data_IF_870528096276
#
_entry.id   IF_870528096276
#
_cell.length_a   1.000
_cell.length_b   1.000
_cell.length_c   1.000
_cell.angle_alpha   90.00
_cell.angle_beta   90.00
_cell.angle_gamma   90.00
#
_symmetry.space_group_name_H-M   'P 1'
#
loop_
_entity.id
_entity.type
_entity.pdbx_description
1 polymer ?
#
# COMPACT_ATOMS: atom_id res chain seq x y z
N UNK A 1 -1.45 19.87 -10.74
CA UNK A 1 -1.31 21.11 -10.00
C UNK A 1 0.02 21.78 -10.12
N UNK A 2 0.04 22.67 -10.69
CA UNK A 2 1.23 23.25 -10.69
C UNK A 2 1.43 24.60 -10.32
N UNK A 3 0.58 24.96 -9.20
CA UNK A 3 0.13 26.30 -8.52
C UNK A 3 0.20 26.65 -7.82
N UNK A 4 0.54 26.01 -6.63
CA UNK A 4 1.34 26.09 -5.22
C UNK A 4 2.44 26.09 -5.52
N UNK A 5 2.55 27.75 -4.52
CA UNK A 5 3.34 28.17 -4.45
C UNK A 5 4.74 27.40 -3.27
N UNK A 6 6.41 27.96 -3.98
CA UNK A 6 7.29 27.10 -3.40
C UNK A 6 7.01 27.36 -1.72
N UNK A 7 6.80 29.17 -1.28
CA UNK A 7 6.47 28.98 0.13
C UNK A 7 5.17 28.02 0.31
N UNK A 8 4.27 28.12 -0.34
CA UNK A 8 3.48 26.76 0.43
C UNK A 8 4.26 25.74 0.93
N UNK A 9 4.68 25.32 0.00
CA UNK A 9 5.57 23.49 -0.01
C UNK A 9 6.71 23.97 1.43
N UNK A 10 7.38 24.66 1.40
CA UNK A 10 8.56 25.12 2.55
C UNK A 10 7.96 25.30 3.77
N UNK A 11 6.87 26.01 3.71
CA UNK A 11 5.85 26.05 5.23
C UNK A 11 5.49 24.74 5.48
N UNK A 12 4.93 23.62 4.88
CA UNK A 12 4.34 22.87 5.06
C UNK A 12 5.51 21.59 5.83
N UNK A 13 6.44 21.78 4.83
CA UNK A 13 7.82 20.55 5.45
C UNK A 13 8.20 21.40 6.73
N UNK A 14 8.49 22.81 7.45
CA UNK A 14 8.53 23.30 8.04
C UNK A 14 7.80 22.60 9.29
N UNK A 15 6.53 22.24 8.81
CA UNK A 15 5.53 22.15 10.23
C UNK A 15 5.27 21.28 10.48
N UNK A 16 5.55 19.97 9.33
CA UNK A 16 5.42 18.81 9.46
C UNK A 16 6.64 18.03 9.83
N UNK A 17 7.66 18.57 10.03
CA UNK A 17 9.07 18.23 11.11
C UNK A 17 8.72 18.46 13.03
N UNK A 18 8.02 19.38 13.29
CA UNK A 18 7.34 19.59 14.53
C UNK A 18 6.81 18.33 15.11
N UNK A 19 7.03 18.20 16.60
CA UNK A 19 6.49 17.62 17.91
C UNK A 19 7.84 17.45 18.20
N UNK A 20 7.63 16.69 19.57
CA UNK A 20 8.71 15.66 20.13
C UNK A 20 8.48 14.49 20.91
N UNK A 21 9.16 13.49 20.82
CA UNK A 21 8.59 11.83 20.97
C UNK A 21 9.78 11.20 21.73
N UNK A 22 9.71 10.72 22.71
CA UNK A 22 11.13 9.76 23.61
C UNK A 22 10.59 8.38 22.63
N UNK A 23 11.85 8.47 22.60
CA UNK A 23 12.47 6.52 22.16
C UNK A 23 11.74 5.59 23.18
N UNK A 24 10.82 4.58 22.64
CA UNK A 24 10.68 3.30 23.21
C UNK A 24 11.22 2.79 23.97
N UNK A 25 11.33 2.98 25.09
CA UNK A 25 12.28 1.84 26.09
C UNK A 25 11.74 0.37 25.90
N UNK A 26 12.42 -0.88 24.90
CA UNK A 26 11.93 -2.19 24.88
C UNK A 26 12.15 -2.78 25.88
N UNK A 27 10.89 -3.48 26.26
CA UNK A 27 11.12 -4.71 27.06
C UNK A 27 12.50 -5.97 26.55
N UNK A 28 13.04 -6.39 27.39
CA UNK A 28 14.14 -7.65 26.90
C UNK A 28 13.63 -9.02 27.10
N UNK A 29 12.31 -8.86 27.02
CA UNK A 29 11.24 -10.28 27.36
C UNK A 29 11.35 -11.06 25.80
N UNK A 30 11.66 -12.30 25.68
CA UNK A 30 12.32 -13.15 24.53
C UNK A 30 11.09 -13.61 23.95
N UNK A 31 10.97 -13.56 22.69
CA UNK A 31 9.23 -14.09 22.06
C UNK A 31 10.46 -15.11 21.15
N UNK A 32 10.31 -16.63 21.39
CA UNK A 32 10.84 -17.34 20.35
C UNK A 32 9.96 -17.89 19.17
N UNK A 33 8.65 -17.59 19.37
CA UNK A 33 7.45 -17.92 18.08
C UNK A 33 7.97 -16.91 17.04
N UNK A 34 8.20 -15.27 17.87
CA UNK A 34 8.31 -14.19 16.51
C UNK A 34 9.82 -14.31 16.06
N UNK A 35 10.94 -14.70 16.94
CA UNK A 35 12.26 -14.80 16.19
C UNK A 35 12.11 -16.35 15.46
N UNK A 36 11.33 -16.91 15.16
CA UNK A 36 11.34 -18.33 14.84
C UNK A 36 10.50 -17.78 13.15
N UNK A 37 9.73 -16.95 13.43
CA UNK A 37 8.67 -16.44 12.45
C UNK A 37 10.01 -15.51 11.21
N UNK A 38 11.03 -14.75 12.06
CA UNK A 38 11.56 -13.87 11.62
C UNK A 38 13.45 -14.67 10.76
N UNK A 39 13.06 -15.86 11.52
CA UNK A 39 14.52 -17.11 10.98
C UNK A 39 13.71 -17.86 9.63
N UNK A 40 12.94 -18.00 9.11
CA UNK A 40 12.47 -17.78 7.74
C UNK A 40 12.51 -16.90 6.53
N UNK A 41 13.05 -15.84 7.42
CA UNK A 41 13.70 -14.62 5.97
C UNK A 41 12.42 -13.54 6.11
N UNK A 42 11.17 -13.73 7.10
CA UNK A 42 10.15 -12.86 6.94
C UNK A 42 10.34 -11.43 7.91
N UNK A 43 10.43 -10.13 6.97
CA UNK A 43 9.97 -9.23 7.94
C UNK A 43 9.10 -8.80 8.28
N UNK A 44 9.42 -8.28 9.54
CA UNK A 44 7.75 -7.85 10.25
C UNK A 44 7.25 -6.38 10.52
N UNK A 45 6.45 -5.95 9.79
CA UNK A 45 5.72 -4.68 10.12
C UNK A 45 4.44 -4.55 10.68
N UNK A 46 4.13 -4.02 11.78
CA UNK A 46 3.02 -3.23 11.80
C UNK A 46 2.27 -2.27 11.04
N UNK A 47 0.97 -2.41 10.76
CA UNK A 47 -0.14 -1.94 10.13
C UNK A 47 -0.97 -0.78 11.15
N UNK A 48 -0.29 0.31 11.62
CA UNK A 48 -1.01 1.42 12.56
C UNK A 48 -0.20 2.61 12.24
N UNK A 49 -0.87 3.62 12.63
CA UNK A 49 -0.79 4.82 12.58
C UNK A 49 -0.60 5.24 14.70
N UNK A 50 -1.12 4.78 15.17
CA UNK A 50 -0.68 4.65 16.47
C UNK A 50 -0.12 3.95 17.35
N UNK A 51 0.94 5.19 18.12
CA UNK A 51 1.82 4.97 18.62
C UNK A 51 1.35 3.92 20.36
N UNK A 52 0.26 4.15 20.56
CA UNK A 52 0.01 3.06 22.06
C UNK A 52 -0.21 1.83 21.59
N UNK A 53 -0.83 1.51 20.31
CA UNK A 53 -1.14 0.34 19.61
C UNK A 53 -0.06 -0.37 19.03
N UNK A 54 1.09 0.42 18.95
CA UNK A 54 2.18 -0.26 18.02
C UNK A 54 2.63 -0.50 19.59
N UNK A 55 3.29 0.49 20.25
CA UNK A 55 4.18 0.12 21.43
C UNK A 55 3.94 -1.44 22.44
N UNK A 56 2.28 -1.63 22.35
CA UNK A 56 1.86 -2.97 23.15
C UNK A 56 2.65 -4.12 22.39
N UNK A 57 3.11 -4.33 21.33
CA UNK A 57 3.91 -5.19 20.51
C UNK A 57 5.06 -5.21 20.04
N UNK A 58 5.91 -3.74 20.03
CA UNK A 58 6.94 -3.43 19.93
C UNK A 58 8.26 -4.30 20.51
N UNK A 59 9.15 -4.84 19.53
CA UNK A 59 10.45 -5.63 19.95
C UNK A 59 11.06 -5.72 18.92
N UNK A 60 12.30 -6.41 19.31
CA UNK A 60 13.35 -6.32 18.15
C UNK A 60 13.06 -6.62 16.94
N UNK A 61 12.33 -7.79 16.21
CA UNK A 61 12.01 -8.21 16.04
C UNK A 61 11.14 -7.60 14.72
N UNK A 62 10.77 -6.70 15.01
CA UNK A 62 9.79 -5.85 14.59
C UNK A 62 10.88 -4.38 13.65
N UNK A 63 10.50 -3.82 12.57
CA UNK A 63 11.92 -3.37 11.81
C UNK A 63 10.62 -1.90 11.32
N UNK A 64 9.63 -2.11 10.84
CA UNK A 64 9.02 -1.00 10.58
C UNK A 64 7.37 -0.61 10.84
N UNK A 65 6.75 0.49 10.36
CA UNK A 65 5.04 0.21 10.62
C UNK A 65 4.87 0.99 9.52
N UNK A 66 3.50 0.63 8.77
CA UNK A 66 2.66 1.38 7.73
C UNK A 66 1.43 1.84 8.32
N UNK A 67 1.49 3.08 7.66
CA UNK A 67 0.25 4.30 7.65
C UNK A 67 -0.38 3.98 6.39
N UNK A 68 -1.85 4.53 6.64
CA UNK A 68 -2.33 5.29 5.04
C UNK A 68 -3.61 6.02 5.83
N UNK A 69 -4.62 6.51 4.97
CA UNK A 69 -5.09 7.87 5.11
C UNK A 69 -6.19 7.99 6.17
N UNK A 70 -6.98 6.49 6.21
CA UNK A 70 -7.67 6.07 7.27
C UNK A 70 -7.20 5.75 8.60
N UNK A 71 -6.22 5.07 8.93
CA UNK A 71 -4.98 5.05 10.03
C UNK A 71 -4.13 6.33 10.35
N UNK A 72 -4.43 7.19 9.97
CA UNK A 72 -3.78 8.63 10.37
C UNK A 72 -5.16 9.86 10.70
N UNK A 73 -6.58 9.67 10.33
CA UNK A 73 -7.66 9.70 10.44
C UNK A 73 -8.03 9.17 11.91
N UNK A 74 -7.62 8.06 11.92
CA UNK A 74 -8.20 7.35 13.45
C UNK A 74 -7.42 8.46 14.26
N UNK A 75 -5.72 8.54 14.30
CA UNK A 75 -5.12 9.34 15.02
C UNK A 75 -5.36 10.65 15.45
N UNK A 76 -5.36 11.51 14.27
CA UNK A 76 -6.50 12.63 14.58
C UNK A 76 -7.97 12.38 15.62
N UNK A 77 -8.62 12.20 15.26
CA UNK A 77 -9.93 11.74 16.13
C UNK A 77 -9.57 11.75 17.55
N UNK A 78 -8.37 10.86 17.96
CA UNK A 78 -7.71 10.97 19.57
C UNK A 78 -8.29 12.46 19.94
N UNK A 79 -7.65 13.54 19.16
CA UNK A 79 -7.24 15.23 19.41
C UNK A 79 -6.16 15.17 19.65
N UNK A 80 -5.21 14.47 19.78
CA UNK A 80 -3.81 14.60 20.20
C UNK A 80 -3.06 15.92 19.63
N UNK A 81 -3.07 16.11 18.41
CA UNK A 81 -2.75 16.35 16.89
C UNK A 81 -3.27 18.08 17.01
N UNK A 82 -4.96 18.20 17.96
CA UNK A 82 -5.70 19.43 16.82
C UNK A 82 -5.35 20.76 17.12
N UNK A 83 -4.43 20.99 18.93
CA UNK A 83 -3.61 22.12 18.29
C UNK A 83 -2.59 22.49 17.66
N UNK A 84 -1.80 21.42 17.27
CA UNK A 84 -1.06 21.83 16.09
C UNK A 84 -1.18 22.13 14.72
N UNK A 85 -2.26 20.91 14.37
CA UNK A 85 -3.00 21.26 12.93
C UNK A 85 -3.78 22.77 13.03
N UNK A 86 -4.46 22.52 14.19
CA UNK A 86 -4.74 24.00 14.21
C UNK A 86 -4.12 25.44 13.75
N UNK A 87 -3.00 25.73 14.35
CA UNK A 87 -2.10 26.10 13.93
C UNK A 87 -1.44 26.29 12.83
N UNK A 88 -1.01 25.14 12.28
CA UNK A 88 -0.91 24.40 11.04
C UNK A 88 -1.95 25.03 9.77
N UNK A 89 -2.68 25.05 10.18
CA UNK A 89 -3.66 25.82 9.22
C UNK A 89 -4.20 27.32 9.33
N UNK A 90 -3.83 28.01 10.39
CA UNK A 90 -3.49 29.20 10.62
C UNK A 90 -2.53 29.88 9.29
N UNK A 91 -1.02 28.97 9.74
CA UNK A 91 0.00 29.38 9.40
C UNK A 91 -0.20 29.70 7.26
N UNK A 92 -0.91 28.24 6.66
CA UNK A 92 -0.89 27.62 5.59
C UNK A 92 -1.99 28.89 5.07
N UNK A 93 -3.26 29.48 5.85
CA UNK A 93 -4.01 29.92 5.00
C UNK A 93 -3.32 32.14 4.51
N UNK A 94 -2.33 32.26 6.17
CA UNK A 94 -1.57 33.57 6.18
C UNK A 94 -0.78 33.45 4.87
N UNK A 95 0.46 32.38 4.54
CA UNK A 95 0.99 32.61 3.94
C UNK A 95 0.79 32.12 2.35
N UNK A 96 -0.51 31.34 2.21
CA UNK A 96 -0.94 31.17 0.75
C UNK A 96 -2.20 32.06 0.81
N UNK A 97 -2.19 33.29 0.81
CA UNK A 97 -3.83 33.96 0.89
C UNK A 97 -4.45 33.69 -0.85
N UNK A 98 -3.88 33.16 -1.73
CA UNK A 98 -3.91 32.66 -2.86
C UNK A 98 -4.54 31.35 -3.26
N UNK A 99 -4.29 29.96 -2.51
CA UNK A 99 -4.71 28.77 -2.68
C UNK A 99 -5.83 28.83 -2.59
N UNK A 100 -6.21 27.62 -3.26
CA UNK A 100 -7.79 27.14 -3.25
C UNK A 100 -7.92 26.40 -1.92
N UNK A 101 -8.82 25.98 -1.64
CA UNK A 101 -8.96 25.11 -0.58
C UNK A 101 -8.76 23.74 -0.23
N UNK A 102 -8.69 22.98 -1.03
CA UNK A 102 -8.59 21.86 -1.63
C UNK A 102 -6.98 21.77 -1.50
N UNK A 103 -5.96 22.57 -2.09
CA UNK A 103 -4.57 22.94 -1.93
C UNK A 103 -4.12 23.22 -0.77
N UNK A 104 -5.02 23.79 0.62
CA UNK A 104 -4.81 23.67 1.42
C UNK A 104 -5.50 22.98 2.23
N UNK A 105 -6.08 22.07 2.29
CA UNK A 105 -6.24 20.38 2.58
C UNK A 105 -5.68 19.89 2.43
N UNK A 106 -5.16 19.71 1.06
CA UNK A 106 -3.48 18.87 0.73
C UNK A 106 -2.09 19.41 1.77
N UNK A 107 -2.21 20.36 1.34
CA UNK A 107 -1.11 20.65 2.36
C UNK A 107 -1.09 20.41 3.66
N UNK A 108 -2.33 20.47 4.40
CA UNK A 108 -2.39 20.51 5.79
C UNK A 108 -2.56 18.71 6.29
N UNK A 109 -3.12 17.87 5.09
CA UNK A 109 -3.14 16.50 4.71
C UNK A 109 -1.85 15.94 4.91
N UNK A 110 -0.76 16.65 4.46
CA UNK A 110 0.64 16.62 4.28
C UNK A 110 1.00 16.41 5.68
N UNK A 111 0.93 17.61 6.14
CA UNK A 111 1.71 17.83 7.56
C UNK A 111 0.75 16.96 8.43
N UNK A 112 -0.20 16.52 8.58
CA UNK A 112 -1.16 15.57 9.47
C UNK A 112 -0.28 14.36 9.33
N UNK A 113 -0.21 13.37 8.01
CA UNK A 113 0.37 12.17 7.60
C UNK A 113 1.99 12.13 8.14
N UNK A 114 2.49 13.13 7.84
CA UNK A 114 3.99 13.54 8.32
C UNK A 114 4.50 13.86 9.82
N UNK A 115 3.42 13.98 10.37
CA UNK A 115 3.66 14.26 12.10
C UNK A 115 3.76 12.94 12.50
N UNK A 116 2.44 12.43 12.23
CA UNK A 116 2.01 10.94 12.51
C UNK A 116 2.68 9.69 12.15
N UNK A 117 3.67 10.14 11.20
CA UNK A 117 4.79 9.28 10.88
C UNK A 117 6.09 9.16 11.37
N UNK A 118 6.28 10.73 11.34
CA UNK A 118 7.91 11.07 12.47
C UNK A 118 7.26 11.03 13.88
N UNK A 119 6.02 10.89 14.59
CA UNK A 119 6.29 10.57 15.92
C UNK A 119 6.33 9.27 15.86
N UNK A 120 6.06 7.81 14.72
CA UNK A 120 6.25 6.90 15.17
C UNK A 120 7.91 6.23 14.74
N UNK A 121 8.37 7.16 13.85
CA UNK A 121 9.64 6.90 13.67
C UNK A 121 10.63 7.09 14.84
N UNK A 122 10.56 8.49 15.54
CA UNK A 122 11.05 9.26 16.78
C UNK A 122 10.83 8.03 18.29
N UNK A 123 9.65 7.63 18.23
CA UNK A 123 9.70 6.49 19.00
C UNK A 123 10.36 5.00 19.01
N UNK A 124 9.69 4.63 18.05
CA UNK A 124 10.48 3.37 17.43
C UNK A 124 11.55 3.12 17.19
N UNK A 125 12.20 3.81 16.53
CA UNK A 125 13.48 3.78 15.60
C UNK A 125 13.68 3.02 14.33
N UNK A 126 12.58 3.36 13.71
CA UNK A 126 11.50 2.36 12.74
C UNK A 126 11.51 2.99 11.22
N UNK A 127 11.17 2.39 10.16
CA UNK A 127 11.19 2.80 8.90
C UNK A 127 9.38 2.90 9.15
N UNK A 128 9.10 3.50 8.36
CA UNK A 128 7.23 3.85 8.36
C UNK A 128 7.10 4.00 6.55
N UNK A 129 5.97 3.53 6.09
CA UNK A 129 5.52 3.80 4.78
C UNK A 129 4.35 4.37 4.96
N UNK A 130 4.72 5.59 4.40
CA UNK A 130 3.62 6.86 4.50
C UNK A 130 3.23 6.96 3.18
N UNK A 131 1.52 6.91 3.22
CA UNK A 131 0.75 7.01 2.08
C UNK A 131 0.39 8.16 1.19
N UNK A 132 0.81 8.96 0.42
CA UNK A 132 0.29 9.56 -0.85
C UNK A 132 -1.53 9.87 -0.68
N UNK A 133 -2.21 11.15 -1.13
CA UNK A 133 -3.38 11.35 -1.17
C UNK A 133 -3.72 10.64 -2.46
N UNK A 134 -4.81 10.24 -2.33
CA UNK A 134 -5.18 9.21 -3.21
C UNK A 134 -5.92 10.08 -4.41
N UNK A 135 -5.55 11.48 -4.41
CA UNK A 135 -6.24 12.24 -5.37
C UNK A 135 -5.22 12.53 -6.64
N UNK A 136 -3.90 11.82 -6.62
CA UNK A 136 -2.90 12.21 -6.77
C UNK A 136 -2.37 10.77 -7.83
N UNK A 137 -3.69 9.74 -7.64
CA UNK A 137 -2.86 8.10 -7.78
C UNK A 137 -2.87 7.85 -9.14
N UNK A 138 -3.37 9.25 -10.19
CA UNK A 138 -4.00 9.16 -11.89
C UNK A 138 -2.83 10.32 -12.45
N UNK A 139 -2.03 11.07 -11.22
CA UNK A 139 -1.39 12.17 -12.09
C UNK A 139 0.00 11.91 -11.91
N UNK A 140 0.96 11.55 -13.24
CA UNK A 140 2.79 10.87 -13.07
C UNK A 140 3.48 11.87 -12.10
N UNK A 141 2.76 13.20 -12.56
CA UNK A 141 3.97 14.44 -11.95
C UNK A 141 3.66 14.71 -10.77
N UNK A 142 2.12 14.56 -10.70
CA UNK A 142 2.17 15.10 -8.97
C UNK A 142 2.16 13.44 -8.07
N UNK A 143 2.19 12.78 -8.14
CA UNK A 143 2.75 11.25 -7.73
C UNK A 143 4.16 11.51 -7.19
N UNK A 144 4.67 11.74 -8.38
CA UNK A 144 6.46 12.23 -8.29
C UNK A 144 6.89 13.32 -7.48
N UNK A 145 6.31 14.60 -7.67
CA UNK A 145 6.78 15.36 -6.67
C UNK A 145 5.67 15.33 -5.43
N UNK A 146 4.94 14.75 -4.94
CA UNK A 146 4.39 14.84 -3.45
C UNK A 146 5.31 13.44 -2.97
N UNK A 147 5.63 12.26 -3.70
CA UNK A 147 6.69 11.26 -3.28
C UNK A 147 8.11 12.02 -3.03
N UNK A 148 8.48 12.86 -3.43
CA UNK A 148 9.78 13.27 -2.95
C UNK A 148 9.88 14.29 -2.03
N UNK A 149 8.33 15.26 -1.84
CA UNK A 149 8.43 15.91 -0.84
C UNK A 149 8.41 15.02 0.35
N UNK A 150 7.56 14.22 0.39
CA UNK A 150 7.42 13.08 1.68
C UNK A 150 8.95 12.69 1.94
N UNK A 151 9.98 12.09 1.19
CA UNK A 151 11.05 11.59 1.30
C UNK A 151 12.13 12.16 1.64
N UNK A 152 11.86 13.87 1.38
CA UNK A 152 13.11 14.93 1.54
C UNK A 152 13.07 15.39 3.02
N UNK A 153 11.32 14.86 3.90
CA UNK A 153 11.39 15.04 5.55
C UNK A 153 12.20 14.33 6.02
N UNK A 154 12.90 12.85 6.07
CA UNK A 154 13.08 11.86 5.80
C UNK A 154 13.69 10.54 5.95
N UNK A 155 14.85 10.69 4.64
CA UNK A 155 15.00 10.05 3.74
C UNK A 155 15.23 8.93 4.27
N UNK A 156 15.91 8.29 5.83
CA UNK A 156 16.65 7.60 6.42
C UNK A 156 15.79 6.30 6.52
N UNK A 157 14.19 6.96 6.90
CA UNK A 157 13.45 5.94 7.53
C UNK A 157 11.71 6.14 6.92
N UNK A 158 11.53 6.87 5.61
CA UNK A 158 10.39 6.73 4.59
C UNK A 158 10.46 5.81 3.65
N UNK A 159 9.27 5.02 4.02
CA UNK A 159 8.85 4.51 2.18
C UNK A 159 7.63 4.66 1.71
N UNK A 160 7.69 5.46 0.61
CA UNK A 160 7.10 5.81 0.26
C UNK A 160 5.93 5.18 -0.37
N UNK A 161 4.43 5.75 -0.13
CA UNK A 161 3.39 4.54 -0.27
C UNK A 161 2.72 5.33 -1.54
N UNK A 162 2.37 4.25 -2.69
CA UNK A 162 1.84 4.73 -3.95
C UNK A 162 0.96 3.64 -4.25
N UNK A 163 -0.35 3.87 -4.65
CA UNK A 163 -1.05 3.02 -5.45
C UNK A 163 -1.06 2.19 -6.86
N UNK A 164 -0.86 1.08 -7.16
CA UNK A 164 -0.63 0.59 -8.00
C UNK A 164 -1.67 0.82 -9.22
N UNK A 165 -1.71 1.82 -10.00
CA UNK A 165 -2.49 2.43 -11.18
C UNK A 165 -1.53 2.52 -12.34
N UNK A 166 -2.00 3.20 -13.61
CA UNK A 166 -1.35 2.72 -14.35
C UNK A 166 -0.41 3.99 -14.67
N UNK A 167 -0.54 5.41 -14.07
CA UNK A 167 -0.09 6.66 -13.57
C UNK A 167 0.97 6.57 -13.14
N UNK A 168 0.48 5.09 -11.50
CA UNK A 168 1.34 5.25 -9.97
C UNK A 168 2.92 4.38 -11.01
N UNK A 169 2.57 3.26 -11.72
CA UNK A 169 3.50 2.21 -12.06
C UNK A 169 4.94 3.14 -12.80
N UNK A 170 3.98 4.28 -13.56
CA UNK A 170 4.65 5.25 -14.72
C UNK A 170 5.98 6.21 -13.85
N UNK A 171 4.95 6.47 -12.69
CA UNK A 171 5.88 7.68 -11.39
C UNK A 171 6.89 6.94 -10.35
N UNK A 172 6.34 5.69 -9.89
CA UNK A 172 7.29 4.59 -9.49
C UNK A 172 8.17 4.53 -9.95
N UNK A 173 8.48 3.89 -11.30
CA UNK A 173 9.44 3.59 -12.02
C UNK A 173 10.60 5.21 -11.86
N UNK A 174 9.91 6.69 -12.05
CA UNK A 174 10.80 7.36 -11.80
C UNK A 174 11.58 7.70 -10.29
N UNK A 175 10.69 7.48 -9.29
CA UNK A 175 10.88 7.49 -7.87
C UNK A 175 12.08 6.52 -7.44
N UNK A 176 11.69 5.31 -8.00
CA UNK A 176 13.05 4.25 -7.73
C UNK A 176 14.38 4.46 -8.30
N UNK A 177 14.45 4.59 -9.74
CA UNK A 177 15.12 5.29 -10.64
C UNK A 177 16.13 6.68 -9.70
N UNK A 178 15.62 7.64 -8.97
CA UNK A 178 16.34 8.53 -8.09
C UNK A 178 16.63 7.89 -6.61
N UNK A 179 16.52 6.38 -6.38
CA UNK A 179 16.30 5.87 -5.36
C UNK A 179 15.54 6.07 -4.03
N UNK A 180 14.20 6.62 -3.91
CA UNK A 180 13.28 6.81 -3.63
C UNK A 180 12.94 5.56 -2.92
N UNK A 181 12.63 4.77 -1.90
CA UNK A 181 12.55 3.24 -1.76
C UNK A 181 10.67 3.79 -1.71
N UNK A 182 10.10 2.94 -2.69
CA UNK A 182 8.44 3.07 -2.97
C UNK A 182 8.27 1.46 -2.27
N UNK A 183 6.68 1.40 -1.59
CA UNK A 183 5.72 0.27 -1.24
C UNK A 183 4.68 0.41 -2.24
N UNK A 184 4.26 0.02 -3.33
CA UNK A 184 2.98 0.34 -4.02
C UNK A 184 1.67 -0.88 -2.85
N UNK A 185 0.73 -0.08 -2.98
CA UNK A 185 -0.79 -0.21 -2.68
C UNK A 185 -1.48 -0.72 -3.40
N UNK A 186 -2.49 -1.42 -2.93
CA UNK A 186 -4.05 -2.06 -4.29
C UNK A 186 -3.04 -3.31 -5.08
N UNK A 187 -2.00 -4.11 -4.76
CA UNK A 187 -2.12 -5.09 -5.30
C UNK A 187 -3.02 -6.42 -4.88
N UNK A 188 -3.52 -7.21 -6.46
CA UNK A 188 -4.54 -8.09 -5.89
C UNK A 188 -3.90 -9.44 -6.80
N UNK A 189 -2.89 -9.63 -7.95
CA UNK A 189 -2.44 -10.72 -8.53
C UNK A 189 -0.86 -10.61 -8.70
N UNK A 190 -0.72 -11.97 -9.03
CA UNK A 190 0.60 -12.10 -9.30
C UNK A 190 1.35 -11.12 -10.17
N UNK A 191 0.34 -11.44 -11.63
CA UNK A 191 0.87 -10.03 -12.70
C UNK A 191 0.97 -9.38 -12.43
N UNK A 192 -0.05 -8.17 -11.95
CA UNK A 192 0.06 -7.11 -11.58
C UNK A 192 2.04 -6.81 -11.22
N UNK A 193 2.33 -7.53 -10.01
CA UNK A 193 2.78 -7.27 -9.30
C UNK A 193 4.56 -7.94 -10.06
N UNK A 194 4.35 -8.51 -11.00
CA UNK A 194 5.17 -9.00 -12.00
C UNK A 194 5.72 -7.84 -13.10
N UNK A 195 4.62 -7.19 -13.39
CA UNK A 195 4.55 -5.76 -14.26
C UNK A 195 5.24 -4.94 -13.45
N UNK A 196 4.78 -4.63 -12.14
CA UNK A 196 5.21 -3.61 -10.98
C UNK A 196 6.74 -3.65 -10.84
N UNK A 197 7.11 -4.97 -10.47
CA UNK A 197 8.95 -5.45 -10.02
C UNK A 197 9.64 -5.02 -11.36
N UNK A 198 9.49 -5.73 -12.73
CA UNK A 198 9.80 -5.54 -13.95
C UNK A 198 10.15 -4.50 -14.19
N UNK A 199 9.14 -3.57 -14.02
CA UNK A 199 8.74 -2.01 -15.07
C UNK A 199 9.18 -0.87 -13.95
N UNK A 200 8.69 -0.70 -12.66
CA UNK A 200 8.74 -0.14 -12.23
C UNK A 200 10.04 0.04 -11.18
N UNK A 201 10.54 -0.93 -10.78
CA UNK A 201 11.34 -1.94 -9.63
C UNK A 201 11.56 -0.97 -8.48
N UNK A 202 10.11 -0.87 -8.02
CA UNK A 202 10.06 -0.35 -6.33
C UNK A 202 10.56 -1.44 -5.18
N UNK A 203 10.70 -0.74 -3.99
CA UNK A 203 11.10 -1.73 -2.63
C UNK A 203 10.22 -2.38 -2.16
N UNK A 204 8.69 -2.11 -2.66
CA UNK A 204 7.57 -3.32 -2.68
C UNK A 204 6.43 -3.49 -3.32
N UNK A 205 6.19 -4.62 -3.21
CA UNK A 205 4.67 -4.85 -4.11
C UNK A 205 3.79 -5.57 -3.17
N UNK A 206 2.28 -5.19 -3.19
CA UNK A 206 2.08 -6.07 -2.33
C UNK A 206 0.72 -6.92 -2.91
N UNK A 207 0.27 -7.68 -2.17
CA UNK A 207 -1.08 -8.43 -1.92
C UNK A 207 -2.01 -8.03 -0.87
N UNK A 208 -3.12 -7.72 -1.34
CA UNK A 208 -4.52 -7.22 -0.35
C UNK A 208 -5.00 -8.67 0.11
N UNK A 209 -4.94 -9.50 1.12
CA UNK A 209 -5.00 -10.93 1.59
C UNK A 209 -7.26 -10.74 1.70
N UNK A 210 -7.19 -10.20 2.80
CA UNK A 210 -8.14 -10.50 3.60
C UNK A 210 -9.37 -9.33 2.90
N UNK A 211 -8.53 -8.75 1.18
CA UNK A 211 -10.02 -8.05 0.27
C UNK A 211 -10.19 -9.35 -0.70
N UNK A 212 -8.75 -9.88 -0.68
CA UNK A 212 -9.24 -11.24 -2.08
C UNK A 212 -10.01 -12.29 -1.41
N UNK A 213 -10.37 -12.84 0.28
CA UNK A 213 -10.89 -13.47 0.78
C UNK A 213 -12.22 -13.21 0.76
N UNK A 214 -12.62 -12.05 1.35
CA UNK A 214 -13.91 -11.40 1.07
C UNK A 214 -14.30 -11.07 -0.16
N UNK A 215 -13.93 -10.76 -1.04
CA UNK A 215 -14.78 -11.18 -2.72
C UNK A 215 -15.65 -12.00 -3.22
N UNK A 216 -14.62 -13.49 -2.82
CA UNK A 216 -14.75 -14.66 -2.78
C UNK A 216 -16.60 -15.23 -2.12
N UNK A 217 -16.05 -14.93 -0.64
CA UNK A 217 -16.97 -15.45 0.50
C UNK A 217 -18.14 -14.32 0.40
N UNK A 218 -17.88 -12.97 0.41
CA UNK A 218 -19.24 -11.94 0.42
C UNK A 218 -20.40 -12.31 -0.97
N UNK A 219 -19.31 -12.27 -2.18
CA UNK A 219 -20.40 -13.28 -3.01
C UNK A 219 -20.68 -13.88 -3.17
N UNK A 220 -20.41 -15.04 -2.36
CA UNK A 220 -21.17 -16.27 -2.45
C UNK A 220 -20.69 -17.41 -3.50
N UNK A 221 -19.27 -17.25 -3.76
CA UNK A 221 -18.77 -17.74 -4.48
C UNK A 221 -17.99 -19.02 -4.13
N UNK A 222 -17.53 -19.07 -2.89
CA UNK A 222 -17.02 -20.03 -1.94
C UNK A 222 -16.60 -19.59 -0.14
N UNK A 223 -15.82 -20.27 0.37
CA UNK A 223 -15.74 -19.78 1.59
C UNK A 223 -15.01 -18.85 1.70
N UNK A 224 -14.06 -18.00 0.50
CA UNK A 224 -12.95 -17.54 0.70
C UNK A 224 -11.40 -17.49 1.32
N UNK A 225 -11.74 -19.18 1.91
CA UNK A 225 -10.58 -19.43 2.78
C UNK A 225 -9.17 -19.61 1.33
N UNK A 226 -7.83 -19.40 2.00
CA UNK A 226 -6.55 -19.25 1.46
C UNK A 226 -6.65 -18.29 0.06
N UNK A 227 -7.42 -17.56 -0.70
CA UNK A 227 -7.65 -17.31 -1.74
C UNK A 227 -6.35 -15.76 -1.78
N UNK A 228 -6.60 -15.05 -1.10
CA UNK A 228 -5.32 -14.26 -0.93
C UNK A 228 -4.00 -14.86 -0.22
N UNK A 229 -4.06 -15.34 0.62
CA UNK A 229 -2.83 -15.84 1.03
C UNK A 229 -1.77 -16.90 -0.32
N UNK A 230 -2.67 -17.44 -1.13
CA UNK A 230 -2.41 -18.28 -2.00
C UNK A 230 -1.89 -17.33 -3.57
N UNK A 231 -2.66 -16.06 -3.65
CA UNK A 231 -2.13 -15.18 -4.98
C UNK A 231 -0.73 -14.55 -3.86
N UNK A 232 -0.81 -14.14 -2.90
CA UNK A 232 0.26 -13.52 -2.15
C UNK A 232 1.62 -14.52 -2.49
N UNK A 233 1.21 -15.75 -1.92
CA UNK A 233 2.63 -17.19 -2.69
C UNK A 233 3.17 -16.94 -3.86
N UNK A 234 1.96 -16.89 -4.56
CA UNK A 234 2.43 -16.77 -6.24
C UNK A 234 3.22 -15.15 -6.40
N UNK A 235 2.67 -14.37 -6.02
CA UNK A 235 3.41 -13.56 -6.27
C UNK A 235 4.38 -13.13 -5.59
N UNK A 236 5.11 -13.63 -4.44
CA UNK A 236 6.16 -13.88 -3.62
C UNK A 236 6.87 -14.41 -4.95
N UNK A 237 6.66 -15.85 -5.04
CA UNK A 237 7.31 -16.53 -6.06
C UNK A 237 7.59 -15.92 -7.32
N UNK A 238 6.78 -15.31 -7.85
CA UNK A 238 7.36 -14.42 -9.27
C UNK A 238 8.21 -13.26 -8.70
N UNK A 239 8.57 -13.01 -8.01
CA UNK A 239 8.95 -11.73 -7.31
C UNK A 239 10.44 -12.12 -7.06
N UNK A 240 10.83 -12.96 -6.28
CA UNK A 240 11.81 -13.75 -6.29
C UNK A 240 12.29 -14.53 -7.30
N UNK A 241 11.61 -14.99 -8.24
CA UNK A 241 12.67 -15.47 -9.39
C UNK A 241 13.17 -13.76 -10.37
N UNK A 242 12.21 -12.92 -10.45
CA UNK A 242 12.71 -11.88 -11.13
C UNK A 242 13.97 -11.22 -10.75
N UNK A 243 14.06 -11.60 -9.24
CA UNK A 243 14.84 -10.91 -8.31
C UNK A 243 16.82 -11.55 -8.50
N UNK A 244 15.98 -12.96 -8.93
CA UNK A 244 17.41 -13.67 -9.30
C UNK A 244 17.76 -14.07 -10.99
N UNK A 245 16.82 -13.17 -11.88
CA UNK A 245 17.14 -13.13 -12.72
C UNK A 245 18.15 -12.90 -13.76
N UNK A 246 18.97 -11.75 -13.01
CA UNK A 246 19.81 -11.22 -12.93
C UNK A 246 19.26 -9.24 -13.74
N UNK A 247 18.48 -9.16 -13.89
CA UNK A 247 17.33 -7.90 -14.53
C UNK A 247 17.70 -6.75 -13.30
N UNK A 248 18.54 -7.04 -12.14
CA UNK A 248 18.45 -5.74 -11.14
C UNK A 248 17.61 -5.30 -10.75
N UNK A 249 16.25 -6.42 -10.83
CA UNK A 249 14.96 -6.49 -10.04
C UNK A 249 15.68 -6.44 -8.25
N UNK A 250 14.90 -5.56 -7.61
CA UNK A 250 15.33 -5.33 -6.22
C UNK A 250 13.90 -5.44 -5.27
N UNK A 251 12.63 -5.32 -6.03
CA UNK A 251 11.56 -5.78 -5.48
C UNK A 251 11.04 -6.36 -4.36
N UNK A 252 10.60 -6.34 -3.05
CA UNK A 252 10.31 -7.52 -2.42
C UNK A 252 8.82 -7.48 -1.76
N UNK A 253 8.01 -8.79 -1.48
CA UNK A 253 6.35 -8.86 -1.66
C UNK A 253 6.35 -8.66 -0.43
N UNK A 254 5.64 -7.96 0.13
CA UNK A 254 4.43 -7.66 1.22
C UNK A 254 2.93 -8.56 1.05
N UNK A 255 2.95 -9.16 2.11
CA UNK A 255 1.78 -9.89 2.96
C UNK A 255 1.02 -8.77 3.70
N UNK A 256 -0.40 -7.78 2.73
CA UNK A 256 -0.79 -6.82 3.23
C UNK A 256 -1.88 -6.98 3.78
N UNK A 257 -2.84 -6.22 4.58
CA UNK A 257 -4.65 -6.50 4.80
C UNK A 257 -5.12 -7.95 5.31
N UNK A 258 -3.76 -8.70 6.26
CA UNK A 258 -4.31 -9.87 7.36
C UNK A 258 -5.84 -9.59 8.31
N UNK A 259 -5.78 -10.43 8.03
CA UNK A 259 -7.27 -10.50 9.25
C UNK A 259 -7.49 -11.17 10.39
N UNK A 260 -6.81 -12.60 10.19
CA UNK A 260 -6.68 -13.95 10.96
C UNK A 260 -5.39 -13.91 11.52
N UNK A 261 -4.86 -14.20 12.74
CA UNK A 261 -3.41 -14.47 13.47
C UNK A 261 -3.11 -15.60 12.32
N UNK A 262 -3.72 -16.77 12.19
CA UNK A 262 -3.28 -18.17 11.41
C UNK A 262 -2.63 -17.64 10.04
N UNK A 263 -2.90 -16.72 9.45
CA UNK A 263 -2.30 -16.00 8.16
C UNK A 263 -0.79 -15.93 7.78
N UNK A 264 -0.41 -15.31 9.61
CA UNK A 264 0.87 -15.13 9.92
C UNK A 264 1.42 -16.44 10.25
N UNK A 265 1.33 -17.42 10.32
CA UNK A 265 2.00 -18.76 10.71
C UNK A 265 2.47 -19.35 8.69
N UNK A 266 0.81 -19.57 8.09
CA UNK A 266 0.71 -19.61 6.70
C UNK A 266 1.60 -19.32 5.70
N UNK A 267 1.67 -17.99 5.84
CA UNK A 267 2.95 -17.13 4.50
C UNK A 267 3.89 -17.41 5.38
N UNK A 268 4.62 -17.92 6.30
CA UNK A 268 6.07 -17.62 6.30
C UNK A 268 7.32 -17.80 5.60
N UNK A 269 7.77 -17.19 5.74
CA UNK A 269 8.85 -16.97 4.04
C UNK A 269 8.62 -16.52 3.68
N UNK A 270 7.20 -15.16 3.16
CA UNK A 270 7.31 -13.92 2.42
C UNK A 270 8.09 -13.35 2.45
N UNK A 271 8.63 -12.05 2.07
CA UNK A 271 9.76 -11.50 2.47
C UNK A 271 9.47 -10.38 3.58
N UNK A 272 7.88 -9.97 3.61
CA UNK A 272 7.67 -8.93 4.49
C UNK A 272 6.64 -9.06 4.74
N UNK A 273 5.74 -8.75 6.27
CA UNK A 273 4.61 -8.75 6.88
C UNK A 273 4.46 -7.25 6.93
N UNK A 274 2.74 -6.36 6.82
CA UNK A 274 2.52 -5.72 7.29
C UNK A 274 1.07 -5.94 7.80
N UNK A 275 0.86 -6.22 9.16
CA UNK A 275 -0.03 -6.99 10.08
C UNK A 275 -0.66 -6.15 10.89
N UNK A 276 -1.94 -5.66 11.21
CA UNK A 276 -2.59 -5.14 11.80
C UNK A 276 -1.69 -5.58 13.70
N UNK A 277 -2.10 -4.29 14.54
CA UNK A 277 -1.69 -4.88 15.80
C UNK A 277 -2.32 -6.16 16.77
N UNK A 278 -3.92 -6.29 15.81
CA UNK A 278 -4.81 -7.49 16.51
C UNK A 278 -4.34 -8.55 15.99
N UNK A 279 -3.82 -8.54 14.86
CA UNK A 279 -3.57 -9.67 14.38
C UNK A 279 -2.33 -10.46 14.75
N UNK A 280 -1.65 -9.54 15.00
CA UNK A 280 -0.21 -10.11 15.55
C UNK A 280 -0.37 -10.59 16.94
N UNK A 281 -1.58 -10.08 17.89
CA UNK A 281 -1.55 -10.52 18.65
C UNK A 281 -2.42 -11.73 19.02
N UNK A 282 -3.64 -11.81 17.96
CA UNK A 282 -3.53 -13.09 18.08
C UNK A 282 -2.91 -14.42 17.46
N UNK A 283 -1.89 -14.17 16.20
CA UNK A 283 -0.85 -15.22 16.33
C UNK A 283 -0.12 -15.67 17.45
N UNK A 284 0.12 -14.66 18.43
CA UNK A 284 1.36 -14.56 19.80
C UNK A 284 0.42 -15.38 20.53
N UNK A 285 -0.78 -15.65 20.34
CA UNK A 285 -2.20 -16.04 21.37
C UNK A 285 -2.54 -17.74 20.63
N UNK A 286 -2.01 -17.83 19.41
CA UNK A 286 -2.52 -18.71 18.72
C UNK A 286 -1.96 -20.40 18.73
N UNK A 287 -1.00 -20.44 19.87
CA UNK A 287 -0.62 -21.48 20.38
C UNK A 287 0.35 -22.11 19.39
N UNK A 288 0.55 -21.38 18.34
CA UNK A 288 1.33 -22.50 17.20
C UNK A 288 2.76 -22.19 18.05
N UNK A 289 3.55 -23.42 17.35
CA UNK A 289 5.37 -23.76 17.55
C UNK A 289 5.71 -23.26 16.69
N UNK A 290 6.90 -23.30 16.90
CA UNK A 290 8.17 -22.91 16.26
C UNK A 290 8.40 -23.59 14.62
N UNK A 291 8.08 -24.97 15.29
CA UNK A 291 8.26 -25.89 14.46
C UNK A 291 6.76 -25.84 13.09
N UNK A 292 5.93 -24.93 13.75
CA UNK A 292 4.68 -25.02 12.60
C UNK A 292 5.38 -23.57 11.29
N UNK A 293 6.16 -23.36 11.79
CA UNK A 293 6.15 -22.45 10.62
C UNK A 293 7.48 -22.62 9.93
N UNK A 294 7.09 -22.79 8.52
CA UNK A 294 7.51 -23.02 7.20
C UNK A 294 7.18 -22.22 6.04
N UNK A 295 7.59 -22.25 4.70
CA UNK A 295 7.66 -21.88 3.65
C UNK A 295 6.28 -22.76 3.44
N UNK A 296 4.96 -22.36 2.42
CA UNK A 296 4.50 -23.14 1.63
C UNK A 296 4.85 -22.55 -0.24
N UNK A 297 4.05 -23.91 -0.73
CA UNK A 297 4.14 -22.87 -1.95
C UNK A 297 2.34 -22.75 -2.17
N UNK A 298 2.39 -21.85 -2.96
CA UNK A 298 0.83 -21.47 -4.03
C UNK A 298 0.23 -22.26 -3.95
N UNK A 299 0.70 -23.73 -4.60
CA UNK A 299 -0.23 -24.76 -4.89
C UNK A 299 -0.60 -25.13 -3.85
N UNK A 300 0.22 -25.77 -3.31
CA UNK A 300 -0.32 -26.19 -1.52
C UNK A 300 -1.81 -25.52 -1.17
N UNK A 301 -1.72 -24.66 -1.66
CA UNK A 301 -3.01 -23.88 -0.59
C UNK A 301 -4.46 -24.20 -1.29
N UNK A 302 -5.43 -24.70 -0.77
CA UNK A 302 -6.82 -25.30 -1.62
C UNK A 302 -7.60 -24.21 -1.70
N UNK A 303 -8.11 -23.76 -2.64
CA UNK A 303 -9.04 -22.78 -2.79
C UNK A 303 -10.52 -23.42 -3.09
N UNK A 304 -11.46 -23.13 -2.92
CA UNK A 304 -12.83 -23.65 -3.17
C UNK A 304 -13.60 -22.28 -3.70
N UNK A 305 -13.65 -22.63 -5.04
CA UNK A 305 -14.54 -20.83 -5.72
C UNK A 305 -14.78 -21.89 -6.84
N UNK A 306 -16.27 -21.42 -7.13
CA UNK A 306 -16.85 -21.61 -8.29
C UNK A 306 -16.85 -20.94 -9.40
N UNK A 307 -15.58 -19.92 -8.98
CA UNK A 307 -15.32 -18.49 -10.15
C UNK A 307 -13.70 -18.76 -10.79
N UNK A 308 -13.78 -18.63 -11.98
CA UNK A 308 -12.40 -18.03 -12.38
C UNK A 308 -11.14 -17.63 -11.64
N UNK A 309 -10.28 -17.42 -10.85
CA UNK A 309 -9.54 -17.00 -10.19
C UNK A 309 -7.69 -16.78 -10.61
N UNK A 310 -7.65 -17.82 -11.75
CA UNK A 310 -6.47 -17.98 -12.05
C UNK A 310 -5.18 -17.40 -12.57
N UNK A 311 -5.87 -16.17 -13.37
CA UNK A 311 -5.41 -14.48 -13.33
C UNK A 311 -4.83 -14.18 -12.21
N UNK A 312 -5.58 -14.23 -10.53
CA UNK A 312 -4.77 -13.83 -9.89
C UNK A 312 -3.07 -14.75 -9.34
N UNK A 313 -3.15 -15.76 -9.78
CA UNK A 313 -1.78 -16.64 -8.96
C UNK A 313 -0.85 -16.81 -10.42
N UNK A 314 -1.69 -16.72 -11.80
CA UNK A 314 -0.72 -16.94 -13.06
C UNK A 314 -0.42 -15.84 -13.72
N UNK A 315 1.16 -15.77 -14.34
CA UNK A 315 1.46 -14.96 -15.12
C UNK A 315 1.83 -15.42 -16.42
N UNK A 316 1.16 -15.45 -17.43
CA UNK A 316 1.43 -16.01 -18.48
C UNK A 316 2.65 -15.84 -19.69
N UNK A 317 2.49 -16.43 -20.49
CA UNK A 317 3.72 -16.25 -21.57
C UNK A 317 3.44 -14.57 -22.38
N UNK A 318 2.08 -14.93 -22.56
CA UNK A 318 1.45 -13.71 -23.27
C UNK A 318 2.11 -12.08 -22.54
N UNK A 319 1.39 -12.57 -21.10
CA UNK A 319 1.86 -11.39 -20.13
C UNK A 319 3.24 -11.25 -19.87
N UNK A 320 3.68 -12.21 -19.80
CA UNK A 320 5.08 -12.21 -19.38
C UNK A 320 5.86 -11.04 -20.94
N UNK A 321 5.66 -11.64 -22.23
CA UNK A 321 6.11 -10.72 -23.28
C UNK A 321 5.44 -8.93 -23.53
N UNK A 322 4.51 -9.14 -23.20
CA UNK A 322 4.17 -7.94 -22.70
C UNK A 322 4.81 -6.89 -21.66
N UNK A 323 4.85 -7.64 -20.53
CA UNK A 323 5.73 -6.63 -19.75
C UNK A 323 7.11 -6.83 -20.09
N UNK A 324 8.07 -7.45 -20.77
CA UNK A 324 8.88 -6.86 -21.09
C UNK A 324 8.86 -6.19 -22.65
N UNK A 325 8.17 -5.77 -23.17
CA UNK A 325 8.28 -4.94 -24.25
C UNK A 325 7.72 -3.70 -23.61
N UNK A 326 6.85 -3.58 -22.33
CA UNK A 326 6.56 -1.94 -21.67
C UNK A 326 8.39 -2.12 -21.51
N UNK A 327 8.79 -2.72 -20.81
CA UNK A 327 10.29 -2.18 -20.39
C UNK A 327 11.40 -1.25 -21.44
N UNK A 328 11.03 -2.17 -22.77
CA UNK A 328 11.62 -1.79 -24.04
C UNK A 328 11.72 -0.48 -24.51
N UNK A 329 10.01 -0.27 -24.40
CA UNK A 329 9.22 1.12 -24.64
C UNK A 329 9.00 2.01 -23.34
N UNK A 330 9.73 2.26 -22.45
CA UNK A 330 9.58 2.68 -21.35
C UNK A 330 9.68 4.07 -21.42
N UNK A 331 10.68 4.22 -21.93
CA UNK A 331 10.87 5.72 -22.79
C UNK A 331 9.51 6.91 -23.56
N UNK A 332 8.77 5.61 -23.94
CA UNK A 332 7.85 6.61 -24.91
C UNK A 332 6.28 6.30 -24.29
N UNK A 333 6.82 5.95 -22.80
CA UNK A 333 5.10 5.72 -22.34
C UNK A 333 5.06 6.93 -21.68
N UNK A 334 4.34 7.97 -21.56
CA UNK A 334 4.35 9.69 -20.73
C UNK A 334 3.19 9.17 -19.57
N UNK A 335 2.31 8.81 -20.09
CA UNK A 335 0.90 8.80 -19.22
C UNK A 335 0.56 7.65 -18.89
N UNK A 336 -0.44 6.77 -17.92
CA UNK A 336 -0.96 6.22 -17.67
C UNK A 336 -1.60 4.78 -18.63
N UNK A 337 -2.50 5.73 -19.10
CA UNK A 337 -3.28 5.71 -20.91
C UNK A 337 -1.99 5.39 -21.71
N UNK A 338 -1.06 5.42 -22.14
CA UNK A 338 -0.02 4.94 -23.08
C UNK A 338 0.11 3.18 -22.52
N UNK A 339 0.33 3.05 -21.37
CA UNK A 339 0.94 1.55 -20.72
C UNK A 339 -0.88 0.64 -20.44
N UNK A 340 -1.84 1.51 -20.40
CA UNK A 340 -2.72 0.66 -20.59
C UNK A 340 -3.43 0.18 -22.09
N UNK A 341 -2.69 1.15 -23.19
CA UNK A 341 -2.96 1.15 -24.59
C UNK A 341 -2.23 -0.50 -24.81
N UNK A 342 -0.83 -0.04 -24.34
CA UNK A 342 0.34 -1.24 -24.63
C UNK A 342 -0.25 -2.64 -24.28
N UNK A 343 -1.32 -2.67 -23.24
CA UNK A 343 -1.61 -4.03 -22.45
C UNK A 343 -2.97 -4.41 -23.20
N UNK A 344 -3.43 -3.69 -24.19
CA UNK A 344 -5.01 -4.15 -25.13
C UNK A 344 -4.54 -4.91 -25.87
N UNK A 345 -5.81 -5.95 -25.63
CA UNK A 345 -5.73 -7.67 -25.84
C UNK A 345 -4.95 -8.75 -25.36
N UNK A 346 -4.12 -8.27 -23.86
CA UNK A 346 -3.02 -9.38 -23.66
C UNK A 346 -4.00 -9.92 -22.48
N UNK A 347 -4.22 -11.52 -22.72
CA UNK A 347 -4.75 -12.19 -21.88
C UNK A 347 -6.84 -11.86 -21.90
N UNK A 348 -6.58 -11.71 -22.97
CA UNK A 348 -8.14 -11.43 -22.97
C UNK A 348 -8.79 -9.98 -22.80
N UNK A 349 -7.17 -8.88 -22.60
CA UNK A 349 -7.53 -7.81 -22.26
C UNK A 349 -8.52 -7.63 -20.91
N UNK A 350 -8.49 -5.33 -20.41
CA UNK A 350 -8.99 -5.43 -19.38
C UNK A 350 -8.12 -5.36 -18.15
N UNK A 351 -7.04 -5.36 -18.26
CA UNK A 351 -5.95 -4.99 -17.39
C UNK A 351 -5.37 -3.80 -17.76
N UNK A 352 -5.62 -2.83 -16.34
CA UNK A 352 -4.83 -1.73 -16.40
C UNK A 352 -5.90 -0.55 -16.82
N UNK A 353 -7.01 -1.08 -17.00
CA UNK A 353 -8.13 -0.78 -17.84
C UNK A 353 -8.46 0.77 -17.46
N UNK A 354 -9.22 1.45 -18.17
CA UNK A 354 -9.97 3.31 -17.40
C UNK A 354 -11.47 2.60 -17.62
N UNK A 355 -11.54 3.38 -16.39
CA UNK A 355 -13.32 3.60 -16.00
C UNK A 355 -13.96 4.24 -16.31
N UNK A 356 -14.94 4.47 -16.84
CA UNK A 356 -16.25 5.55 -16.48
C UNK A 356 -15.89 5.96 -15.15
N UNK A 357 -16.60 7.18 -15.21
CA UNK A 357 -17.13 8.28 -14.63
C UNK A 357 -18.38 7.31 -14.07
N UNK A 358 -18.98 6.92 -14.31
CA UNK A 358 -20.19 5.67 -14.53
C UNK A 358 -20.00 4.83 -13.41
N UNK A 359 -19.18 3.96 -14.07
CA UNK A 359 -18.59 2.98 -13.68
C UNK A 359 -18.09 3.10 -12.48
N UNK A 360 -16.66 3.95 -12.09
CA UNK A 360 -16.33 4.23 -11.06
C UNK A 360 -17.23 4.75 -10.05
N UNK A 361 -18.41 5.27 -10.11
CA UNK A 361 -19.44 5.62 -9.26
C UNK A 361 -20.34 4.21 -9.00
N UNK A 362 -20.35 3.60 -9.99
CA UNK A 362 -21.07 1.94 -9.73
C UNK A 362 -20.36 1.18 -8.43
N UNK A 363 -18.60 1.09 -9.03
CA UNK A 363 -17.51 0.81 -7.68
C UNK A 363 -17.31 1.33 -6.86
N UNK A 364 -18.14 2.81 -6.32
CA UNK A 364 -17.78 2.91 -5.21
C UNK A 364 -19.20 2.79 -4.29
N UNK A 365 -20.32 2.69 -5.05
CA UNK A 365 -21.78 2.03 -4.72
C UNK A 365 -21.79 0.45 -3.94
N UNK A 366 -20.68 -0.33 -4.46
CA UNK A 366 -20.83 -1.30 -4.24
C UNK A 366 -19.97 -1.56 -2.94
N UNK A 367 -19.23 -0.13 -2.78
CA UNK A 367 -18.45 -0.29 -1.64
C UNK A 367 -16.71 -0.57 -1.90
N UNK A 368 -16.23 -1.43 -0.57
CA UNK A 368 -14.89 -1.96 -0.39
C UNK A 368 -14.93 -4.15 -1.14
N UNK A 369 -15.64 -4.42 -1.56
CA UNK A 369 -15.74 -5.50 -1.71
C UNK A 369 -16.70 -5.37 -3.06
N UNK A 370 -16.33 -5.52 -4.16
CA UNK A 370 -17.38 -5.26 -5.20
C UNK A 370 -18.51 -6.32 -5.77
N UNK A 371 -19.95 -5.95 -6.26
CA UNK A 371 -20.89 -6.90 -6.42
C UNK A 371 -20.40 -7.66 -7.79
N UNK A 372 -19.78 -8.98 -7.94
CA UNK A 372 -19.00 -9.79 -9.09
C UNK A 372 -20.58 -9.92 -9.77
N UNK A 373 -21.58 -10.23 -9.42
CA UNK A 373 -22.43 -10.55 -10.70
C UNK A 373 -22.66 -9.11 -11.18
N UNK A 374 -22.36 -7.94 -10.70
CA UNK A 374 -22.61 -6.92 -11.87
C UNK A 374 -21.46 -6.88 -12.90
N UNK A 375 -20.44 -7.31 -12.48
CA UNK A 375 -18.88 -6.71 -13.49
C UNK A 375 -18.42 -8.06 -13.94
N UNK A 376 -18.11 -9.63 -13.63
CA UNK A 376 -17.58 -10.71 -13.68
C UNK A 376 -18.24 -10.65 -15.19
N UNK A 377 -17.03 -11.29 -16.06
CA UNK A 377 -17.86 -10.99 -17.81
C UNK A 377 -17.66 -9.60 -18.36
N UNK A 378 -17.38 -8.93 -17.75
CA UNK A 378 -16.97 -7.40 -18.27
C UNK A 378 -15.48 -6.61 -17.93
N UNK A 379 -14.70 -7.21 -16.72
CA UNK A 379 -13.67 -6.79 -16.29
C UNK A 379 -13.07 -8.24 -15.67
N UNK A 380 -11.80 -8.25 -15.51
CA UNK A 380 -10.78 -9.11 -14.63
C UNK A 380 -10.94 -8.62 -13.50
N UNK A 381 -10.84 -10.02 -12.52
CA UNK A 381 -11.26 -9.46 -11.09
C UNK A 381 -10.34 -8.65 -10.38
N UNK A 382 -8.65 -9.16 -10.88
CA UNK A 382 -7.63 -7.82 -9.81
C UNK A 382 -8.08 -6.57 -10.33
N UNK A 383 -8.54 -6.54 -11.72
CA UNK A 383 -8.47 -4.89 -12.03
C UNK A 383 -9.85 -4.14 -11.33
N UNK A 384 -10.94 -5.20 -11.58
CA UNK A 384 -12.22 -4.62 -10.41
C UNK A 384 -11.75 -4.18 -8.75
N UNK A 385 -10.74 -5.38 -8.27
CA UNK A 385 -10.24 -5.32 -7.33
C UNK A 385 -9.56 -3.98 -6.56
N UNK A 386 -8.80 -3.74 -7.45
CA UNK A 386 -7.87 -2.55 -7.66
C UNK A 386 -8.57 -1.21 -7.78
N UNK A 387 -9.62 -1.16 -8.70
CA UNK A 387 -10.46 0.02 -9.10
C UNK A 387 -10.93 0.04 -7.84
N UNK A 388 -11.83 -0.71 -7.07
CA UNK A 388 -13.09 -0.79 -6.15
C UNK A 388 -12.44 -0.19 -4.61
N UNK A 389 -10.66 -0.89 -4.39
CA UNK A 389 -9.87 -0.37 -3.26
C UNK A 389 -9.48 1.00 -3.32
N UNK A 390 -9.30 1.44 -4.94
CA UNK A 390 -9.11 3.04 -5.21
C UNK A 390 -10.20 4.14 -4.51
N UNK A 391 -11.26 3.53 -5.33
CA UNK A 391 -12.82 4.21 -5.03
C UNK A 391 -12.69 4.36 -3.08
N UNK A 392 -12.70 3.10 -2.79
CA UNK A 392 -12.44 3.20 -1.39
C UNK A 392 -11.84 3.97 -0.55
N UNK A 393 -10.82 4.17 -1.16
CA UNK A 393 -9.46 4.38 -0.65
C UNK A 393 -10.07 6.45 -0.79
N UNK A 394 -10.76 6.47 -1.41
CA UNK A 394 -11.55 8.07 -1.94
C UNK A 394 -12.11 8.54 -0.86
N UNK A 395 -13.08 7.72 -0.71
CA UNK A 395 -14.19 7.51 -0.08
C UNK A 395 -13.62 7.98 1.89
N UNK A 396 -12.86 7.02 2.22
CA UNK A 396 -12.10 6.89 3.57
C UNK A 396 -10.66 8.02 3.74
N UNK A 397 -10.30 8.42 2.72
CA UNK A 397 -9.62 10.22 2.57
C UNK A 397 -10.39 11.49 2.55
N UNK A 398 -11.68 11.64 2.14
CA UNK A 398 -12.47 12.43 1.89
C UNK A 398 -13.32 12.73 3.91
N UNK A 399 -13.18 11.58 4.75
CA UNK A 399 -13.44 11.40 5.61
C UNK A 399 -12.54 12.68 6.52
N UNK A 400 -10.95 12.61 6.14
CA UNK A 400 -9.83 13.36 6.33
C UNK A 400 -10.10 14.26 6.01
N UNK A 401 -9.89 14.52 4.83
CA UNK A 401 -10.26 16.31 4.46
C UNK A 401 -11.43 17.12 5.05
N UNK A 402 -12.31 16.71 4.90
CA UNK A 402 -13.65 17.61 5.59
C UNK A 402 -13.09 17.54 7.11
N UNK A 403 -12.52 16.92 7.87
CA UNK A 403 -11.97 16.85 9.21
C UNK A 403 -11.17 18.42 8.84
N UNK A 404 -10.26 17.84 8.28
CA UNK A 404 -8.71 19.13 7.64
C UNK A 404 -9.48 20.53 7.39
N UNK A 405 -10.68 20.67 6.60
CA UNK A 405 -11.42 21.39 6.15
C UNK A 405 -12.10 22.34 7.56
N UNK A 406 -12.24 21.56 8.11
CA UNK A 406 -12.93 22.41 9.44
C UNK A 406 -12.61 23.09 10.06
N UNK A 407 -10.66 22.77 10.31
CA UNK A 407 -9.50 23.68 10.68
C UNK A 407 -9.30 25.07 9.90
N UNK A 408 -9.09 24.30 8.56
CA UNK A 408 -9.15 25.69 7.69
C UNK A 408 -10.69 26.00 7.69
#
# INVERSE_FOLDING_TARGET
MAGVSEALRAVSSELAVGGESQPLSLSAAERPLVKALAGTGTELWLDTGDRTEAATYWGPELTALTTNNTLVNKVIQRGDLDEALGEAAKRLKVEAAGASEDDLVYELGFVANARVALDLVRTFDARVSVELHPAFAQDVEATVAWGRRYFALCPESFYIKVPLTPAGILAVRRLSAEGIPVNFTLGFSARQNYLAALFANPAYVNVFLGRLNAVVADNGHGDGANVGERVCLASDAVVKALRESGEGVVTRQIAASMREGGQVATLAGVDVYTMPPGVFGQFLASGAAAADLHPYDSADLPVEADIDLTALWDVSDAFRGFAAEAVRRAEELRAGADLTALAEGVDGGGFLREYTPDEAMEIRTDGKIPVTSKWLGRVPLDDLMSRAALESFTVDQKALDDRLRGML
#
